data_IF_481104903538
#
_entry.id   IF_481104903538
#
_cell.length_a   1.000
_cell.length_b   1.000
_cell.length_c   1.000
_cell.angle_alpha   90.00
_cell.angle_beta   90.00
_cell.angle_gamma   90.00
#
_symmetry.space_group_name_H-M   'P 1'
#
loop_
_entity.id
_entity.type
_entity.pdbx_description
1 polymer ?
#
# COMPACT_ATOMS: atom_id res chain seq x y z
N UNK A 1 16.14 2.24 6.57
CA UNK A 1 15.08 1.52 7.68
C UNK A 1 14.44 0.83 5.90
N UNK A 2 13.78 -0.56 6.34
CA UNK A 2 12.48 -0.91 5.72
C UNK A 2 11.37 -0.79 5.85
N UNK A 3 11.01 -0.33 4.76
CA UNK A 3 9.41 0.25 5.21
C UNK A 3 8.37 -0.62 4.27
N UNK A 4 7.37 -0.91 4.53
CA UNK A 4 6.46 -0.96 4.24
C UNK A 4 5.11 -0.56 3.96
N UNK A 5 4.87 0.10 2.82
CA UNK A 5 3.39 1.06 2.11
C UNK A 5 2.23 -0.04 1.64
N UNK A 6 1.40 -0.24 2.46
CA UNK A 6 0.03 -0.88 2.28
C UNK A 6 -0.98 0.26 1.45
N UNK A 7 -1.11 0.04 -0.15
CA UNK A 7 -2.25 0.56 -0.51
C UNK A 7 -3.33 -0.11 -0.90
N UNK A 8 -4.59 0.53 -0.62
CA UNK A 8 -5.89 -0.14 -0.04
C UNK A 8 -6.54 0.91 -1.21
N UNK A 9 -6.71 2.09 -2.03
CA UNK A 9 -7.15 2.81 -2.45
C UNK A 9 -7.69 1.86 -3.77
N UNK A 10 -8.87 1.58 -4.55
CA UNK A 10 -9.28 1.06 -5.45
C UNK A 10 -8.88 1.97 -6.47
N UNK A 11 -9.27 2.92 -6.49
CA UNK A 11 -8.39 4.38 -7.65
C UNK A 11 -6.99 4.11 -7.64
N UNK A 12 -6.27 3.19 -8.49
CA UNK A 12 -5.16 3.55 -8.98
C UNK A 12 -4.46 4.33 -9.30
N UNK A 13 -5.21 5.81 -10.00
CA UNK A 13 -4.51 7.18 -10.01
C UNK A 13 -5.32 7.90 -9.28
N UNK A 14 -6.19 7.71 -8.08
CA UNK A 14 -6.40 8.41 -6.85
C UNK A 14 -5.81 9.30 -5.94
N UNK A 15 -5.80 10.09 -5.49
CA UNK A 15 -5.11 11.06 -4.33
C UNK A 15 -4.40 10.09 -3.13
N UNK A 16 -4.96 9.24 -2.85
CA UNK A 16 -4.79 8.55 -2.05
C UNK A 16 -2.92 7.93 -2.55
N UNK A 17 -3.19 6.90 -3.94
CA UNK A 17 -2.14 6.48 -4.50
C UNK A 17 -0.98 7.66 -5.05
N UNK A 18 -1.24 9.02 -5.40
CA UNK A 18 -0.16 10.06 -5.47
C UNK A 18 0.04 10.34 -4.25
N UNK A 19 -0.21 10.24 -2.96
CA UNK A 19 0.36 10.80 -1.56
C UNK A 19 1.28 10.08 -1.47
N UNK A 20 0.99 8.16 -1.53
CA UNK A 20 1.77 7.16 -1.59
C UNK A 20 3.24 6.93 -2.11
N UNK A 21 3.18 7.54 -3.60
CA UNK A 21 4.15 7.81 -4.70
C UNK A 21 5.19 8.50 -3.98
N UNK A 22 4.79 9.87 -3.77
CA UNK A 22 5.59 11.29 -3.18
C UNK A 22 6.43 10.36 -2.08
N UNK A 23 5.78 9.78 -1.47
CA UNK A 23 6.05 9.29 0.21
C UNK A 23 7.08 7.99 -0.11
N UNK A 24 6.97 7.44 -0.93
CA UNK A 24 7.89 6.22 -1.43
C UNK A 24 9.20 6.90 -2.02
N UNK A 25 8.79 7.89 -3.07
CA UNK A 25 10.42 8.30 -3.82
C UNK A 25 10.79 9.32 -3.01
N UNK A 26 10.22 9.93 -1.65
CA UNK A 26 11.19 10.30 -0.78
C UNK A 26 11.87 10.04 0.09
N UNK A 27 11.22 8.30 0.34
CA UNK A 27 11.59 7.85 1.15
C UNK A 27 12.88 7.04 0.59
N UNK A 28 12.77 6.71 -0.37
CA UNK A 28 13.74 5.87 -1.20
C UNK A 28 15.18 7.27 -1.66
N UNK A 29 15.02 8.37 -2.01
CA UNK A 29 16.06 9.12 -1.84
C UNK A 29 16.74 9.45 -0.86
N UNK A 30 16.18 9.24 0.54
CA UNK A 30 16.89 9.08 1.86
C UNK A 30 17.41 7.56 2.11
N UNK A 31 17.80 6.97 1.15
CA UNK A 31 18.56 5.63 1.21
C UNK A 31 17.56 4.37 2.42
N UNK A 32 16.04 4.86 2.06
CA UNK A 32 15.21 3.52 2.83
C UNK A 32 14.99 2.30 1.68
N UNK A 33 14.93 0.96 2.15
CA UNK A 33 13.85 0.04 0.91
C UNK A 33 12.63 0.64 1.69
N UNK A 34 11.95 0.40 0.41
CA UNK A 34 10.53 0.44 0.50
C UNK A 34 9.62 -0.90 -0.44
N UNK A 35 8.55 -1.50 0.24
CA UNK A 35 8.51 -2.47 -0.13
C UNK A 35 6.63 -2.04 -0.22
N UNK A 36 5.55 -2.13 -1.73
CA UNK A 36 4.62 -1.90 -1.58
C UNK A 36 3.61 -3.17 -1.55
N UNK A 37 2.63 -2.96 -0.94
CA UNK A 37 1.52 -4.32 -1.17
C UNK A 37 -0.20 -3.50 -0.88
N UNK A 38 -0.36 -3.71 -2.03
CA UNK A 38 -1.55 -3.65 -2.44
C UNK A 38 -2.49 -4.32 -2.83
N UNK A 39 -3.00 -4.21 -1.25
CA UNK A 39 -4.30 -4.41 -0.54
C UNK A 39 -5.87 -4.09 -1.43
N UNK A 40 -5.48 -3.04 -2.18
CA UNK A 40 -6.75 -3.23 -2.90
C UNK A 40 -6.83 -4.45 -3.96
N UNK A 41 -5.55 -5.09 -4.32
CA UNK A 41 -6.11 -5.92 -5.48
C UNK A 41 -5.22 -7.08 -5.19
N UNK A 42 -4.95 -7.39 -3.89
CA UNK A 42 -4.43 -8.48 -3.35
C UNK A 42 -5.63 -9.62 -3.23
N UNK A 43 -5.19 -10.74 -3.23
CA UNK A 43 -6.94 -11.56 -2.69
C UNK A 43 -6.86 -11.85 -1.32
N UNK A 44 -7.75 -10.70 -1.02
CA UNK A 44 -7.73 -10.61 0.24
C UNK A 44 -9.09 -10.86 0.51
N UNK A 45 -9.75 -12.01 1.59
CA UNK A 45 -11.02 -12.37 1.86
C UNK A 45 -11.48 -11.07 2.79
N UNK A 46 -12.65 -11.01 2.88
CA UNK A 46 -13.00 -10.31 3.95
C UNK A 46 -13.11 -11.39 5.26
N UNK A 47 -13.60 -10.06 7.01
CA UNK A 47 -13.43 -10.87 7.67
C UNK A 47 -14.78 -11.80 7.85
N UNK A 48 -14.16 -13.38 7.96
CA UNK A 48 -14.94 -14.42 7.28
C UNK A 48 -16.32 -14.63 8.45
N UNK A 49 -15.93 -14.01 9.89
CA UNK A 49 -16.56 -14.24 11.00
C UNK A 49 -16.85 -15.49 11.62
N UNK A 50 -17.74 -15.98 12.41
CA UNK A 50 -18.01 -17.67 12.55
C UNK A 50 -18.51 -17.48 11.51
N UNK A 51 -18.57 -17.67 10.11
CA UNK A 51 -19.40 -18.61 9.29
C UNK A 51 -19.14 -20.02 9.81
N UNK A 52 -20.04 -20.58 10.39
CA UNK A 52 -20.46 -22.07 10.59
C UNK A 52 -21.50 -22.12 9.33
#
# INVERSE_FOLDING_TARGET
MNILVIESSPHKNGSSNLLADNFIRGAEEKGHQVTVFDAARADLHPCLGRSL
#
